data_IF_047060806599
#
_entry.id   IF_047060806599
#
_cell.length_a   1.000
_cell.length_b   1.000
_cell.length_c   1.000
_cell.angle_alpha   90.00
_cell.angle_beta   90.00
_cell.angle_gamma   90.00
#
_symmetry.space_group_name_H-M   'P 1'
#
loop_
_entity.id
_entity.type
_entity.pdbx_description
1 polymer ?
#
# COMPACT_ATOMS: atom_id res chain seq x y z
N UNK A 1 -8.50 -16.95 -14.88
CA UNK A 1 -8.14 -15.25 -14.20
C UNK A 1 -8.68 -15.24 -12.58
N UNK A 2 -8.79 -13.57 -12.12
CA UNK A 2 -8.63 -14.03 -10.79
C UNK A 2 -9.32 -12.32 -10.30
N UNK A 3 -9.44 -11.95 -9.27
CA UNK A 3 -9.54 -10.49 -8.49
C UNK A 3 -8.14 -9.99 -8.13
N UNK A 4 -7.83 -8.77 -8.52
CA UNK A 4 -7.02 -8.07 -8.18
C UNK A 4 -7.59 -6.42 -7.56
N UNK A 5 -6.77 -6.28 -6.31
CA UNK A 5 -6.92 -5.39 -5.60
C UNK A 5 -6.19 -4.09 -5.54
N UNK A 6 -6.27 -2.53 -5.11
CA UNK A 6 -4.63 -1.95 -4.73
C UNK A 6 -5.61 -1.33 -3.57
N UNK A 7 -5.18 -1.53 -2.08
CA UNK A 7 -5.92 -1.18 -0.57
C UNK A 7 -5.42 -0.37 -0.76
N UNK A 8 -4.17 0.18 -0.90
CA UNK A 8 -3.76 1.61 -0.86
C UNK A 8 -4.41 2.75 -1.28
N UNK A 9 -5.14 2.60 -2.52
CA UNK A 9 -5.80 3.60 -3.23
C UNK A 9 -7.19 3.48 -3.06
N UNK A 10 -8.00 4.65 -3.18
CA UNK A 10 -8.88 5.26 -3.54
C UNK A 10 -10.10 4.20 -4.74
N UNK A 11 -11.18 3.65 -4.80
CA UNK A 11 -11.74 3.46 -3.38
C UNK A 11 -11.36 2.18 -2.66
N UNK A 12 -10.55 1.24 -3.06
CA UNK A 12 -10.42 -0.20 -2.08
C UNK A 12 -9.61 0.28 -1.10
N UNK A 13 -9.25 1.38 -0.66
CA UNK A 13 -8.45 1.58 1.03
C UNK A 13 -10.05 1.70 1.62
N UNK A 14 -11.56 1.79 0.84
CA UNK A 14 -12.54 1.96 2.06
C UNK A 14 -12.93 0.14 2.50
N UNK A 15 -12.71 -1.12 1.75
CA UNK A 15 -13.50 -2.39 1.58
C UNK A 15 -12.27 -2.86 2.92
N UNK A 16 -13.35 -3.23 3.32
CA UNK A 16 -12.75 -4.32 4.93
C UNK A 16 -12.72 -5.49 4.53
N UNK A 17 -11.56 -6.08 5.26
CA UNK A 17 -11.60 -7.68 4.74
C UNK A 17 -12.81 -8.46 4.86
N UNK A 18 -13.93 -8.51 5.70
CA UNK A 18 -14.83 -9.07 5.11
C UNK A 18 -15.63 -8.98 4.14
N UNK A 19 -15.30 -7.62 3.03
CA UNK A 19 -15.75 -7.76 1.65
C UNK A 19 -14.92 -8.64 0.93
N UNK A 20 -13.51 -8.46 1.41
CA UNK A 20 -12.77 -8.86 0.39
C UNK A 20 -12.57 -10.45 0.35
N UNK A 21 -12.96 -10.75 1.91
CA UNK A 21 -13.15 -12.24 2.01
C UNK A 21 -14.20 -12.92 1.16
N UNK A 22 -15.49 -12.54 0.88
CA UNK A 22 -16.60 -12.65 0.18
C UNK A 22 -16.26 -12.82 -1.07
N UNK A 23 -15.61 -11.60 -2.03
CA UNK A 23 -15.51 -11.35 -3.31
C UNK A 23 -14.35 -12.26 -3.13
N UNK A 24 -13.41 -12.75 -2.32
CA UNK A 24 -12.62 -14.07 -2.85
C UNK A 24 -12.71 -15.36 -2.74
N UNK A 25 -14.02 -15.41 -1.94
CA UNK A 25 -15.21 -17.20 -1.87
C UNK A 25 -15.71 -16.77 -3.77
N UNK A 26 -15.96 -16.08 -3.79
CA UNK A 26 -16.39 -15.80 -5.80
C UNK A 26 -15.77 -16.21 -6.48
N UNK A 27 -14.12 -15.61 -6.22
CA UNK A 27 -13.14 -16.11 -7.25
C UNK A 27 -12.65 -17.81 -6.86
N UNK A 28 -11.94 -17.97 -6.18
CA UNK A 28 -12.36 -19.80 -5.22
C UNK A 28 -13.23 -20.03 -6.15
N UNK A 29 -14.67 -20.36 -6.16
CA UNK A 29 -15.39 -21.21 -7.15
C UNK A 29 -15.11 -21.34 -8.43
N UNK A 30 -14.57 -20.28 -9.27
CA UNK A 30 -14.34 -20.00 -10.56
C UNK A 30 -12.78 -20.74 -10.65
N UNK A 31 -11.72 -20.81 -9.52
CA UNK A 31 -10.66 -21.71 -9.70
C UNK A 31 -9.53 -20.34 -9.76
N UNK A 32 -9.87 -19.10 -9.46
CA UNK A 32 -9.48 -17.93 -9.74
C UNK A 32 -8.45 -17.56 -8.62
N UNK A 33 -7.42 -16.17 -8.52
CA UNK A 33 -6.39 -16.11 -7.98
C UNK A 33 -6.53 -14.93 -7.48
N UNK A 34 -6.64 -14.27 -6.33
CA UNK A 34 -6.50 -13.13 -5.00
C UNK A 34 -5.43 -12.45 -5.51
N UNK A 35 -5.31 -11.28 -6.11
CA UNK A 35 -3.54 -10.79 -6.27
C UNK A 35 -4.08 -9.23 -5.71
N UNK A 36 -3.33 -9.14 -4.27
CA UNK A 36 -3.43 -7.74 -3.96
C UNK A 36 -2.08 -6.94 -4.14
N UNK A 37 -2.44 -5.37 -4.16
CA UNK A 37 -1.59 -4.72 -4.04
C UNK A 37 -1.96 -4.23 -2.29
N UNK A 38 -1.32 -4.84 -1.59
CA UNK A 38 -1.78 -4.60 -0.07
C UNK A 38 -1.90 -2.81 0.74
N UNK A 39 -2.59 -2.98 1.57
CA UNK A 39 -2.99 -1.39 2.31
C UNK A 39 -1.96 -0.77 2.84
N UNK A 40 -0.92 -1.25 3.42
CA UNK A 40 0.25 -0.71 3.71
C UNK A 40 1.95 -1.53 2.82
N UNK A 41 3.10 -1.00 2.88
CA UNK A 41 4.16 -1.93 2.84
C UNK A 41 4.83 -1.00 3.38
N UNK A 42 4.26 -0.12 4.36
CA UNK A 42 5.66 0.94 5.35
C UNK A 42 5.26 0.42 6.88
N UNK A 43 4.44 1.06 7.85
CA UNK A 43 4.45 1.74 8.84
C UNK A 43 3.55 0.34 9.26
N UNK A 44 2.53 -0.49 8.88
CA UNK A 44 1.58 -0.95 8.72
C UNK A 44 1.44 -2.07 8.06
N UNK A 45 2.83 -2.63 7.52
CA UNK A 45 3.15 -3.87 6.86
C UNK A 45 2.44 -4.46 7.44
N UNK A 46 2.57 -5.40 8.67
CA UNK A 46 2.40 -6.52 9.16
C UNK A 46 0.87 -6.98 9.25
N UNK A 47 0.42 -6.01 10.06
CA UNK A 47 -0.75 -5.37 9.40
C UNK A 47 -2.11 -5.81 8.61
N UNK A 48 -0.94 -5.15 7.28
CA UNK A 48 -1.61 -5.42 5.45
C UNK A 48 -1.17 -7.12 5.46
N UNK A 49 -0.27 -7.73 5.72
CA UNK A 49 -0.04 -9.27 5.69
C UNK A 49 -0.69 -10.09 6.36
N UNK A 50 -1.11 -9.65 8.09
CA UNK A 50 -2.22 -10.45 8.27
C UNK A 50 -3.87 -10.02 7.84
N UNK A 51 -3.90 -9.22 6.97
CA UNK A 51 -5.36 -8.91 5.98
C UNK A 51 -5.50 -10.14 5.16
N UNK A 52 -4.12 -9.98 4.26
CA UNK A 52 -3.74 -10.97 3.44
C UNK A 52 -4.21 -12.27 3.70
N UNK A 53 -3.43 -12.30 4.64
CA UNK A 53 -3.19 -13.95 5.19
C UNK A 53 -5.05 -14.24 5.68
N UNK A 54 -5.80 -13.40 6.45
CA UNK A 54 -6.77 -14.16 7.10
C UNK A 54 -8.02 -13.91 5.43
N UNK A 55 -7.88 -13.29 4.37
CA UNK A 55 -8.91 -13.67 3.61
C UNK A 55 -8.42 -15.06 2.78
N UNK A 56 -6.75 -15.17 2.56
CA UNK A 56 -6.59 -16.50 2.57
C UNK A 56 -7.14 -17.38 3.26
N UNK A 57 -7.03 -17.42 4.34
CA UNK A 57 -7.83 -18.66 5.59
C UNK A 57 -9.73 -18.63 4.92
N UNK A 58 -9.96 -17.35 5.37
CA UNK A 58 -11.52 -18.01 5.38
C UNK A 58 -12.11 -17.87 3.98
N UNK A 59 -12.04 -17.31 2.87
CA UNK A 59 -12.18 -17.93 1.37
C UNK A 59 -11.65 -18.94 0.78
N UNK A 60 -10.26 -19.97 1.47
CA UNK A 60 -9.94 -20.82 0.48
C UNK A 60 -9.05 -20.42 -0.90
N UNK A 61 -9.26 -19.10 -1.17
CA UNK A 61 -8.52 -18.54 -2.41
C UNK A 61 -6.58 -18.88 -2.46
N UNK A 62 -6.36 -19.37 -3.56
CA UNK A 62 -5.26 -18.82 -3.80
C UNK A 62 -4.81 -17.21 -3.85
N UNK A 63 -3.92 -16.72 -2.71
CA UNK A 63 -3.74 -15.43 -2.71
C UNK A 63 -2.51 -14.60 -3.14
N UNK A 64 -2.10 -13.78 -4.21
CA UNK A 64 -0.94 -13.41 -4.41
C UNK A 64 -0.87 -12.11 -3.73
N UNK A 65 0.21 -11.98 -2.66
CA UNK A 65 0.85 -10.36 -2.34
C UNK A 65 1.81 -9.77 -3.23
N UNK A 66 1.29 -8.80 -4.77
CA UNK A 66 1.79 -8.03 -5.00
C UNK A 66 3.29 -7.40 -4.99
N UNK A 67 4.07 -7.13 -5.35
CA UNK A 67 5.59 -6.91 -4.97
C UNK A 67 5.92 -6.51 -3.64
N UNK A 68 5.76 -7.26 -2.60
CA UNK A 68 5.79 -7.19 -1.09
C UNK A 68 7.73 -6.51 -1.12
N UNK A 69 7.06 -5.75 -0.11
CA UNK A 69 8.22 -4.88 0.27
C UNK A 69 8.20 -4.49 1.67
N UNK A 70 9.13 -3.94 2.09
CA UNK A 70 9.45 -2.72 3.51
C UNK A 70 10.20 -1.54 3.02
N UNK A 71 8.95 -1.21 2.99
CA UNK A 71 9.16 0.72 2.91
C UNK A 71 9.71 1.25 3.67
N UNK A 72 10.82 2.38 3.35
CA UNK A 72 11.21 3.10 3.94
C UNK A 72 12.15 2.69 5.36
N UNK A 73 12.84 3.25 5.56
CA UNK A 73 14.57 2.24 6.36
C UNK A 73 13.90 1.95 7.73
N UNK A 74 12.82 2.82 8.26
CA UNK A 74 12.62 2.39 9.48
C UNK A 74 11.81 1.17 9.38
N UNK A 75 11.19 0.85 8.14
CA UNK A 75 10.39 -0.76 8.37
C UNK A 75 11.23 -1.69 7.79
N UNK A 76 12.68 -1.79 7.30
CA UNK A 76 13.15 -2.81 6.95
C UNK A 76 13.61 -4.10 7.34
N UNK A 77 13.67 -3.72 9.06
CA UNK A 77 14.07 -4.74 9.73
C UNK A 77 12.57 -5.76 9.95
N UNK A 78 11.51 -5.14 9.16
CA UNK A 78 10.14 -6.50 9.18
C UNK A 78 9.72 -7.59 8.36
N UNK A 79 10.98 -7.62 7.34
CA UNK A 79 11.02 -8.41 6.09
C UNK A 79 11.11 -10.15 6.93
N UNK A 80 11.86 -10.18 7.92
CA UNK A 80 11.92 -11.75 8.46
C UNK A 80 10.28 -12.57 9.02
N UNK A 81 9.87 -10.85 9.67
CA UNK A 81 8.78 -11.20 10.25
C UNK A 81 7.38 -11.43 9.46
N UNK A 82 7.20 -11.07 8.50
CA UNK A 82 6.76 -10.77 7.06
C UNK A 82 6.58 -12.40 6.63
N UNK A 83 8.00 -12.66 6.21
CA UNK A 83 8.14 -14.25 5.51
C UNK A 83 7.62 -14.83 6.40
N UNK A 84 8.04 -15.02 7.91
CA UNK A 84 7.44 -16.32 9.13
C UNK A 84 6.09 -16.08 9.02
N UNK A 85 5.50 -15.18 8.69
CA UNK A 85 3.91 -14.89 9.18
C UNK A 85 3.22 -16.02 7.78
N UNK A 86 4.04 -15.73 6.61
CA UNK A 86 3.94 -16.70 5.43
C UNK A 86 3.76 -17.49 5.36
N UNK A 87 4.89 -17.96 5.94
CA UNK A 87 5.58 -19.48 6.19
C UNK A 87 4.26 -20.29 6.71
N UNK A 88 4.29 -19.78 7.94
CA UNK A 88 3.13 -20.18 8.78
C UNK A 88 1.70 -20.53 8.08
N UNK A 89 1.31 -19.37 7.38
CA UNK A 89 0.10 -19.61 6.60
C UNK A 89 0.14 -20.93 6.15
N UNK A 90 1.18 -21.13 4.65
CA UNK A 90 1.38 -22.21 4.28
C UNK A 90 1.03 -23.47 4.97
N UNK A 91 2.25 -23.54 6.05
CA UNK A 91 2.20 -24.71 6.33
C UNK A 91 0.35 -25.17 7.63
N UNK A 92 -0.42 -24.34 7.63
CA UNK A 92 -1.69 -24.76 7.79
C UNK A 92 -2.83 -24.45 6.32
N UNK A 93 -2.03 -24.85 5.37
CA UNK A 93 -2.38 -25.20 4.01
C UNK A 93 -3.09 -24.29 3.44
N UNK A 94 -2.78 -22.99 3.75
CA UNK A 94 -3.12 -21.70 2.82
C UNK A 94 -2.25 -21.59 1.77
N UNK A 95 -2.65 -21.39 0.38
CA UNK A 95 -2.41 -21.18 -1.12
C UNK A 95 -1.98 -19.44 -0.92
N UNK A 96 -0.80 -19.33 -0.50
CA UNK A 96 -0.16 -17.99 -0.63
C UNK A 96 0.99 -17.88 -1.08
N UNK A 97 1.03 -16.88 -1.83
CA UNK A 97 2.86 -16.70 -2.44
C UNK A 97 2.76 -14.93 -2.57
N UNK A 98 3.98 -14.49 -3.03
CA UNK A 98 3.90 -13.17 -2.77
C UNK A 98 4.80 -13.15 -4.18
N UNK A 99 5.11 -11.92 -4.88
CA UNK A 99 6.19 -11.22 -6.11
C UNK A 99 6.66 -10.03 -5.38
N UNK A 100 8.37 -10.42 -6.13
CA UNK A 100 9.38 -8.91 -5.85
C UNK A 100 9.67 -8.59 -6.73
N UNK A 101 9.81 -7.23 -7.33
CA UNK A 101 11.03 -6.93 -7.99
C UNK A 101 12.03 -6.52 -7.32
N UNK A 102 13.52 -6.60 -8.36
CA UNK A 102 14.91 -6.28 -7.84
C UNK A 102 15.37 -5.24 -8.20
N UNK A 103 14.74 -3.86 -7.79
CA UNK A 103 15.15 -3.21 -7.63
C UNK A 103 15.17 -2.11 -6.16
N UNK A 104 15.94 -1.11 -6.16
CA UNK A 104 16.00 -0.37 -4.82
C UNK A 104 15.24 0.94 -4.83
N UNK A 105 14.44 1.17 -5.84
CA UNK A 105 12.94 1.90 -6.51
C UNK A 105 12.33 1.25 -6.72
N UNK A 106 11.09 2.35 -6.13
CA UNK A 106 9.24 2.05 -6.07
C UNK A 106 8.65 3.17 -7.08
N UNK A 107 7.29 3.26 -7.64
CA UNK A 107 7.26 4.04 -8.37
C UNK A 107 5.55 4.36 -7.50
N UNK A 108 5.13 5.28 -6.88
CA UNK A 108 4.25 5.60 -6.30
C UNK A 108 3.12 6.85 -6.95
N UNK A 109 1.96 7.18 -6.65
CA UNK A 109 1.33 8.56 -7.25
C UNK A 109 1.69 9.43 -6.55
N UNK A 110 1.89 10.24 -6.76
CA UNK A 110 2.39 11.89 -6.20
C UNK A 110 1.60 12.21 -4.94
N UNK A 111 0.10 11.87 -4.72
CA UNK A 111 -0.54 11.49 -3.76
C UNK A 111 -0.19 11.14 -2.71
N UNK A 112 0.45 10.26 -2.56
CA UNK A 112 0.68 9.04 -1.22
C UNK A 112 1.70 9.23 -0.26
N UNK A 113 2.45 10.83 -1.12
CA UNK A 113 3.20 11.33 0.06
C UNK A 113 2.42 12.56 0.93
N UNK A 114 0.91 12.71 0.59
CA UNK A 114 0.25 13.75 1.31
C UNK A 114 -0.38 13.30 2.83
N UNK A 115 -0.38 13.93 3.41
CA UNK A 115 -0.94 13.46 5.29
C UNK A 115 -2.70 12.88 4.72
N UNK A 116 -3.20 12.05 5.22
CA UNK A 116 -4.46 11.76 4.99
C UNK A 116 -5.71 12.47 5.06
N UNK A 117 -5.56 13.80 5.50
CA UNK A 117 -6.66 14.87 5.71
C UNK A 117 -6.36 15.99 4.29
N UNK A 118 -5.25 15.58 4.21
CA UNK A 118 -4.91 16.44 2.75
C UNK A 118 -5.75 16.10 1.68
N UNK A 119 -6.14 14.70 1.26
CA UNK A 119 -5.91 14.17 0.59
C UNK A 119 -7.64 13.22 0.22
N UNK A 120 -8.19 13.21 1.35
CA UNK A 120 -9.63 12.32 1.59
C UNK A 120 -10.58 12.82 0.61
N UNK A 121 -10.98 13.96 -0.06
CA UNK A 121 -11.53 14.40 -0.87
C UNK A 121 -11.60 14.41 -2.30
N UNK A 122 -9.96 13.81 -2.49
CA UNK A 122 -9.78 13.83 -4.06
C UNK A 122 -8.61 14.71 -4.44
N UNK A 123 -8.65 15.06 -5.61
CA UNK A 123 -7.33 16.02 -6.08
C UNK A 123 -7.97 17.09 -5.87
N UNK A 124 -8.66 17.73 -6.97
CA UNK A 124 -9.25 18.98 -6.50
C UNK A 124 -9.21 19.39 -5.09
N UNK A 125 -9.57 18.60 -4.14
CA UNK A 125 -9.61 19.09 -2.31
C UNK A 125 -7.65 19.39 -2.04
N UNK A 126 -7.25 18.41 -2.34
CA UNK A 126 -5.44 18.49 -2.47
C UNK A 126 -5.02 20.19 -2.79
N UNK A 127 -5.56 19.97 -4.34
CA UNK A 127 -5.00 20.96 -5.09
C UNK A 127 -5.59 22.54 -4.16
N UNK A 128 -6.98 22.93 -4.08
CA UNK A 128 -6.99 23.54 -3.25
C UNK A 128 -6.31 23.78 -1.68
N UNK A 129 -6.40 22.77 -0.98
CA UNK A 129 -5.17 22.51 0.34
C UNK A 129 -3.83 23.15 0.21
N UNK A 130 -3.24 23.15 -1.09
CA UNK A 130 -1.74 23.14 -1.44
C UNK A 130 -1.93 24.78 -2.05
N UNK A 131 -2.82 25.08 -2.57
CA UNK A 131 -3.14 26.68 -3.19
C UNK A 131 -3.54 27.33 -1.86
N UNK A 132 -4.05 26.91 -0.67
CA UNK A 132 -4.33 27.84 0.68
C UNK A 132 -2.56 27.96 1.18
N UNK A 133 -2.44 28.94 1.78
CA UNK A 133 -1.15 29.42 2.32
C UNK A 133 -1.06 28.68 3.55
N UNK A 134 -2.05 28.80 4.67
CA UNK A 134 -2.11 28.18 5.63
C UNK A 134 -2.04 26.75 5.89
N UNK A 135 -2.88 26.26 5.39
CA UNK A 135 -2.87 24.64 4.92
C UNK A 135 -1.81 23.99 4.67
N UNK A 136 -1.22 24.90 3.01
CA UNK A 136 -0.18 24.55 2.45
C UNK A 136 1.04 24.18 3.62
N UNK A 137 0.91 25.32 4.68
CA UNK A 137 2.30 25.24 5.94
C UNK A 137 2.53 24.06 6.82
N UNK A 138 0.32 23.80 7.01
CA UNK A 138 0.13 22.80 7.66
C UNK A 138 0.95 21.21 7.05
N UNK A 139 0.87 20.97 5.67
CA UNK A 139 0.96 20.03 5.08
C UNK A 139 2.49 19.78 5.10
N UNK A 140 3.26 21.28 5.05
CA UNK A 140 5.18 20.57 5.07
C UNK A 140 5.09 20.25 6.46
N UNK A 141 4.48 20.84 7.58
CA UNK A 141 4.90 20.73 9.01
C UNK A 141 4.72 19.17 9.56
N UNK A 142 3.39 18.52 8.77
CA UNK A 142 3.44 17.28 9.11
C UNK A 142 4.23 16.35 8.50
N UNK A 143 4.44 16.41 6.96
CA UNK A 143 5.44 15.65 6.68
C UNK A 143 6.62 15.33 6.69
N UNK A 144 7.22 16.87 7.27
CA UNK A 144 8.79 17.43 8.45
C UNK A 144 8.50 16.13 9.38
N UNK A 145 7.52 15.61 10.00
CA UNK A 145 7.33 15.18 11.28
C UNK A 145 7.95 13.34 10.86
N UNK A 146 8.34 12.72 11.72
CA UNK A 146 9.05 11.32 11.79
C UNK A 146 8.65 11.34 13.28
N UNK A 147 7.87 9.78 13.66
CA UNK A 147 7.55 9.03 12.66
C UNK A 147 6.07 9.72 12.66
N UNK A 148 5.56 9.80 11.65
CA UNK A 148 3.78 10.20 11.17
C UNK A 148 2.89 9.12 11.76
N UNK A 149 1.93 9.75 11.51
CA UNK A 149 0.38 8.97 12.29
C UNK A 149 -0.15 8.41 10.45
N UNK A 150 0.34 8.56 9.43
CA UNK A 150 0.11 7.86 8.10
C UNK A 150 1.41 6.80 7.28
N UNK A 151 0.90 6.06 6.95
CA UNK A 151 1.75 5.46 5.99
C UNK A 151 2.76 6.47 4.80
N UNK A 152 3.62 6.86 5.49
CA UNK A 152 4.20 7.53 4.37
C UNK A 152 5.91 7.62 3.41
N UNK A 153 5.58 7.28 2.03
CA UNK A 153 6.46 6.68 1.68
C UNK A 153 7.88 7.72 1.75
N UNK A 154 7.66 8.84 2.12
CA UNK A 154 9.15 9.49 2.41
C UNK A 154 9.47 9.28 3.90
N UNK A 155 8.46 8.90 4.61
CA UNK A 155 9.68 8.84 5.97
C UNK A 155 11.10 8.22 6.10
N UNK A 156 11.52 8.70 6.65
CA UNK A 156 12.94 9.14 6.56
C UNK A 156 14.24 8.72 5.37
N UNK A 157 13.18 9.56 4.48
CA UNK A 157 13.90 9.53 2.99
C UNK A 157 14.06 11.27 2.74
N UNK A 158 15.48 11.36 1.91
CA UNK A 158 15.72 12.67 1.75
C UNK A 158 14.82 13.06 0.25
N UNK A 159 14.71 14.05 0.27
CA UNK A 159 14.27 14.62 -1.31
C UNK A 159 15.28 14.36 -2.42
N UNK A 160 16.45 14.07 -2.34
CA UNK A 160 17.14 13.73 -3.43
C UNK A 160 17.12 12.48 -4.05
N UNK A 161 16.52 11.61 -2.63
CA UNK A 161 16.00 9.68 -3.62
C UNK A 161 14.81 10.25 -3.80
N UNK A 162 14.30 11.20 -4.56
CA UNK A 162 12.82 11.26 -5.45
C UNK A 162 12.95 11.60 -6.31
N UNK A 163 12.35 10.94 -7.31
CA UNK A 163 12.36 10.74 -8.99
C UNK A 163 11.15 11.69 -9.17
N UNK A 164 10.65 12.68 -9.48
CA UNK A 164 9.28 12.49 -10.35
C UNK A 164 9.79 12.21 -11.90
N UNK A 165 8.93 11.38 -12.26
CA UNK A 165 8.40 10.19 -13.78
C UNK A 165 7.43 10.41 -13.88
N UNK A 166 7.65 11.26 -15.21
CA UNK A 166 6.09 11.61 -16.09
C UNK A 166 5.35 13.08 -15.58
N UNK A 167 5.20 13.57 -16.91
CA UNK A 167 4.66 14.98 -16.51
C UNK A 167 3.41 15.18 -18.12
N UNK A 168 2.38 15.83 -17.49
CA UNK A 168 1.66 16.38 -18.52
C UNK A 168 1.90 16.77 -19.54
N UNK A 169 2.86 17.64 -20.02
CA UNK A 169 3.29 18.87 -20.20
C UNK A 169 5.25 18.87 -20.63
N UNK A 170 5.72 18.50 -21.22
CA UNK A 170 6.98 18.53 -21.69
C UNK A 170 7.76 20.26 -20.95
N UNK A 171 6.50 21.17 -20.96
CA UNK A 171 7.20 22.41 -20.40
C UNK A 171 7.82 22.57 -18.34
N UNK A 172 7.05 20.65 -18.19
CA UNK A 172 7.43 20.22 -16.88
C UNK A 172 8.60 20.07 -16.18
N UNK A 173 9.38 19.73 -17.79
CA UNK A 173 10.86 18.69 -17.37
C UNK A 173 11.86 19.51 -17.43
#
# INVERSE_FOLDING_TARGET
>A
FGMSTGLIYHPGAFADREELTELAKVVRSYGGIYTTHMRSEGKYLIEAIDEALYVAEKSGASVEISHMKCEVPANWGKAQNALRRIDRSRDRGNQIDFDQYPYRAYQCGLLEIFPTWAKENGVDRMIAVLRDKALRGKVIKDMSQSPCDWDNPMDGLEWDQVRLNGFNRESNL
#
